data_IF_684825531076
#
_entry.id   IF_684825531076
#
_cell.length_a   1.000
_cell.length_b   1.000
_cell.length_c   1.000
_cell.angle_alpha   90.00
_cell.angle_beta   90.00
_cell.angle_gamma   90.00
#
_symmetry.space_group_name_H-M   'P 1'
#
loop_
_entity.id
_entity.type
_entity.pdbx_description
1 polymer ?
#
# COMPACT_ATOMS: atom_id res chain seq x y z
N UNK A 1 -3.88 -12.11 -5.33
CA UNK A 1 -3.64 -10.66 -4.85
C UNK A 1 -2.20 -10.34 -5.22
N UNK A 2 -1.91 -9.11 -5.95
CA UNK A 2 -0.84 -8.61 -5.88
C UNK A 2 -0.25 -8.40 -4.35
N UNK A 3 1.24 -8.55 -4.48
CA UNK A 3 2.41 -8.33 -4.00
C UNK A 3 3.66 -7.96 -4.42
N UNK A 4 4.35 -6.58 -4.55
CA UNK A 4 5.35 -6.26 -5.04
C UNK A 4 6.37 -6.64 -3.72
N UNK A 5 7.38 -7.60 -4.25
CA UNK A 5 8.27 -7.81 -3.49
C UNK A 5 9.67 -7.26 -4.06
N UNK A 6 10.15 -6.16 -2.69
CA UNK A 6 10.98 -5.32 -2.76
C UNK A 6 12.39 -6.10 -2.04
N UNK A 7 13.87 -6.00 -3.14
CA UNK A 7 15.18 -6.57 -2.70
C UNK A 7 15.48 -5.60 -1.89
N UNK A 8 16.39 -5.23 -0.60
CA UNK A 8 17.44 -4.44 -0.19
C UNK A 8 18.57 -4.60 -0.67
N UNK A 9 18.69 -5.57 -1.10
CA UNK A 9 20.24 -6.46 -1.95
C UNK A 9 20.29 -6.27 -3.30
N UNK A 10 21.45 -5.91 -3.90
CA UNK A 10 21.73 -6.32 -5.47
C UNK A 10 21.15 -7.68 -5.98
N UNK A 11 20.86 -7.67 -7.34
CA UNK A 11 20.72 -8.98 -8.63
C UNK A 11 21.42 -10.09 -7.98
N UNK A 12 22.67 -10.37 -7.14
CA UNK A 12 23.94 -11.19 -6.74
C UNK A 12 23.18 -11.98 -5.83
N UNK A 13 22.47 -11.73 -4.77
CA UNK A 13 21.48 -12.09 -3.85
C UNK A 13 20.18 -12.74 -4.49
N UNK A 14 19.41 -11.78 -4.67
CA UNK A 14 18.14 -11.52 -5.54
C UNK A 14 18.01 -12.71 -6.48
N UNK A 15 18.79 -13.39 -7.41
CA UNK A 15 18.81 -14.28 -8.32
C UNK A 15 19.30 -15.76 -7.88
N UNK A 16 19.78 -16.12 -6.34
CA UNK A 16 19.85 -17.12 -5.75
C UNK A 16 18.66 -18.13 -5.66
N UNK A 17 16.95 -17.52 -5.63
CA UNK A 17 16.34 -17.68 -5.60
C UNK A 17 15.15 -17.84 -6.87
N UNK A 18 14.69 -18.38 -7.13
CA UNK A 18 13.61 -18.22 -8.04
C UNK A 18 12.44 -17.32 -7.06
N UNK A 19 11.67 -16.83 -8.20
CA UNK A 19 10.51 -15.66 -7.93
C UNK A 19 9.55 -16.83 -7.69
N UNK A 20 8.87 -16.45 -6.40
CA UNK A 20 7.25 -17.28 -6.28
C UNK A 20 6.34 -16.80 -7.23
N UNK A 21 5.68 -17.88 -7.95
CA UNK A 21 4.23 -17.67 -8.94
C UNK A 21 3.15 -17.63 -8.71
N UNK A 22 2.30 -16.97 -9.03
CA UNK A 22 0.74 -17.53 -8.72
C UNK A 22 0.34 -18.55 -9.64
N UNK A 23 1.22 -19.10 -10.71
CA UNK A 23 0.68 -20.25 -11.50
C UNK A 23 1.33 -21.66 -10.89
N UNK A 24 -0.50 -22.36 -10.80
CA UNK A 24 -0.12 -23.52 -10.39
C UNK A 24 0.07 -24.56 -11.86
N UNK A 25 0.70 -25.51 -11.37
CA UNK A 25 1.09 -26.33 -10.08
C UNK A 25 2.52 -25.71 -9.35
N UNK A 26 2.87 -25.01 -9.97
CA UNK A 26 4.15 -24.43 -9.12
C UNK A 26 4.71 -23.07 -8.30
N UNK A 27 3.47 -22.46 -8.07
CA UNK A 27 3.14 -21.12 -7.35
C UNK A 27 1.92 -21.65 -6.41
N UNK A 28 1.59 -20.44 -5.67
CA UNK A 28 0.45 -20.68 -4.59
C UNK A 28 0.03 -18.97 -4.76
N UNK A 29 -1.43 -19.04 -4.65
CA UNK A 29 -1.89 -17.70 -4.15
C UNK A 29 -2.51 -17.40 -3.27
N UNK A 30 -1.93 -18.22 -1.92
CA UNK A 30 -2.10 -17.72 -1.03
C UNK A 30 -0.90 -16.87 -0.08
N UNK A 31 -1.39 -15.69 0.40
CA UNK A 31 -0.22 -14.98 0.25
C UNK A 31 0.93 -15.57 2.03
N UNK A 32 0.50 -16.69 2.94
CA UNK A 32 1.71 -17.18 3.59
C UNK A 32 2.39 -17.95 2.89
N UNK A 33 1.97 -18.33 1.95
CA UNK A 33 3.25 -19.08 1.27
C UNK A 33 4.36 -17.96 0.55
N UNK A 34 3.56 -16.79 -0.08
CA UNK A 34 4.69 -15.48 0.12
C UNK A 34 5.60 -15.26 1.12
N UNK A 35 5.13 -15.54 2.11
CA UNK A 35 5.92 -14.66 3.48
C UNK A 35 7.40 -16.13 3.80
N UNK A 36 6.37 -17.43 3.71
CA UNK A 36 7.53 -18.64 3.62
C UNK A 36 8.77 -18.88 2.49
N UNK A 37 7.98 -18.12 1.23
CA UNK A 37 9.14 -17.96 0.55
C UNK A 37 10.16 -16.67 0.77
N UNK A 38 9.19 -15.93 1.19
CA UNK A 38 10.43 -14.35 2.08
C UNK A 38 11.40 -14.53 2.94
N UNK A 39 11.10 -15.73 3.39
CA UNK A 39 11.94 -16.14 5.00
C UNK A 39 13.14 -16.78 4.74
N UNK A 40 12.98 -18.11 3.31
CA UNK A 40 13.57 -19.26 3.00
C UNK A 40 14.71 -18.13 2.30
N UNK A 41 14.31 -16.83 1.39
CA UNK A 41 14.96 -16.03 0.56
C UNK A 41 16.17 -15.31 2.05
N UNK A 42 15.81 -15.02 3.14
CA UNK A 42 16.31 -14.28 3.75
C UNK A 42 17.48 -15.67 4.54
N UNK A 43 16.70 -16.62 5.07
CA UNK A 43 17.79 -17.84 5.34
C UNK A 43 18.85 -18.31 4.64
N UNK A 44 18.63 -18.41 3.17
CA UNK A 44 19.65 -18.82 2.09
C UNK A 44 20.39 -18.11 2.06
N UNK A 45 20.03 -16.46 1.47
CA UNK A 45 21.13 -15.34 0.81
C UNK A 45 21.71 -14.54 1.91
N UNK A 46 20.91 -14.73 3.42
CA UNK A 46 21.37 -13.35 4.17
C UNK A 46 20.79 -11.89 3.70
N UNK A 47 20.55 -11.62 2.42
CA UNK A 47 19.65 -10.65 1.78
C UNK A 47 18.44 -10.22 2.66
N UNK A 48 18.28 -9.28 2.20
CA UNK A 48 16.63 -8.99 3.07
C UNK A 48 15.43 -8.33 1.60
N UNK A 49 14.01 -8.61 2.17
CA UNK A 49 13.25 -8.51 1.33
C UNK A 49 12.07 -7.94 2.29
N UNK A 50 10.80 -7.16 1.89
CA UNK A 50 9.74 -6.55 1.91
C UNK A 50 8.71 -6.61 1.00
N UNK A 51 7.32 -6.93 1.06
CA UNK A 51 6.75 -7.12 -0.10
C UNK A 51 5.32 -5.47 0.28
N UNK A 52 5.00 -5.31 -0.96
CA UNK A 52 4.41 -4.14 -0.69
C UNK A 52 2.82 -4.97 -1.56
N UNK A 53 1.53 -4.60 -0.58
CA UNK A 53 0.24 -4.80 -0.96
C UNK A 53 -0.44 -3.91 -1.82
N UNK A 54 -0.80 -4.30 -3.12
CA UNK A 54 -1.19 -4.10 -4.14
C UNK A 54 -2.60 -4.40 -4.82
N UNK A 55 -3.40 -3.23 -5.45
CA UNK A 55 -4.50 -3.26 -5.75
C UNK A 55 -5.91 -4.33 -4.41
N UNK A 56 -5.54 -2.70 -3.53
CA UNK A 56 -6.69 -3.52 -2.47
C UNK A 56 -8.07 -3.60 -3.03
N UNK A 57 -8.18 -2.38 -2.83
CA UNK A 57 -9.74 -1.90 -3.34
C UNK A 57 -10.02 -2.76 -4.40
N UNK A 58 -9.54 -3.89 -5.17
CA UNK A 58 -9.88 -4.40 -6.42
C UNK A 58 -10.03 -6.23 -5.68
N UNK A 59 -9.87 -6.38 -4.40
CA UNK A 59 -9.80 -7.91 -3.88
C UNK A 59 -10.81 -8.30 -3.57
N UNK A 60 -11.72 -7.88 -3.61
CA UNK A 60 -13.13 -8.57 -2.88
C UNK A 60 -12.95 -8.92 -1.75
N UNK A 61 -12.71 -7.80 -0.89
CA UNK A 61 -12.27 -8.17 0.83
C UNK A 61 -11.42 -8.69 0.69
N UNK A 62 -10.33 -9.05 0.35
CA UNK A 62 -9.38 -10.75 0.83
C UNK A 62 -7.95 -9.62 1.04
N UNK A 63 -7.80 -8.30 0.86
CA UNK A 63 -6.37 -7.84 0.90
C UNK A 63 -6.26 -7.87 2.63
N UNK A 64 -7.09 -6.84 3.12
CA UNK A 64 -7.54 -6.63 4.89
C UNK A 64 -8.00 -7.71 5.47
N UNK A 65 -8.17 -9.02 5.60
CA UNK A 65 -9.14 -9.98 6.32
C UNK A 65 -9.28 -10.33 7.67
N UNK A 66 -10.26 -10.35 8.42
CA UNK A 66 -10.03 -10.77 9.49
C UNK A 66 -10.73 -12.17 9.81
N UNK A 67 -10.72 -12.62 8.66
CA UNK A 67 -11.08 -14.54 8.33
C UNK A 67 -10.46 -14.61 7.57
N UNK A 68 -9.27 -15.60 7.11
CA UNK A 68 -8.53 -15.96 6.31
C UNK A 68 -9.43 -16.89 4.60
N UNK A 69 -9.01 -16.12 3.51
CA UNK A 69 -10.08 -16.53 2.91
C UNK A 69 -9.70 -17.90 2.04
N UNK A 70 -8.89 -18.40 2.62
CA UNK A 70 -7.88 -19.72 2.13
C UNK A 70 -8.38 -21.24 3.59
N UNK A 71 -8.66 -20.43 4.78
CA UNK A 71 -9.08 -21.24 5.32
C UNK A 71 -10.62 -21.15 5.78
N UNK A 72 -11.02 -19.81 5.90
CA UNK A 72 -11.97 -19.78 6.65
C UNK A 72 -11.96 -19.78 7.94
N UNK A 73 -11.30 -19.48 8.78
CA UNK A 73 -10.95 -19.71 10.03
C UNK A 73 -10.35 -17.92 10.64
N UNK A 74 -10.51 -17.46 11.47
CA UNK A 74 -10.14 -16.28 12.04
C UNK A 74 -8.76 -16.15 11.70
N UNK A 75 -8.05 -14.67 11.84
CA UNK A 75 -6.95 -14.89 11.76
C UNK A 75 -6.27 -14.81 13.18
N UNK A 76 -5.10 -15.74 12.77
CA UNK A 76 -4.32 -15.84 14.75
C UNK A 76 -3.10 -15.00 14.63
N UNK A 77 -2.39 -15.07 16.03
CA UNK A 77 -0.98 -14.34 16.32
C UNK A 77 -0.04 -14.96 15.13
N UNK A 78 -0.16 -16.04 15.00
CA UNK A 78 0.93 -16.42 13.69
C UNK A 78 0.48 -15.65 12.29
N UNK A 79 -0.29 -15.73 12.22
CA UNK A 79 -0.83 -14.94 10.75
C UNK A 79 -0.43 -13.46 10.79
N UNK A 80 -0.96 -12.89 12.26
CA UNK A 80 -0.63 -11.10 12.38
C UNK A 80 0.66 -10.59 12.25
N UNK A 81 1.74 -11.87 13.33
CA UNK A 81 2.98 -11.58 12.96
C UNK A 81 3.62 -11.49 11.90
N UNK A 82 3.29 -12.97 10.85
CA UNK A 82 4.37 -12.97 9.37
C UNK A 82 3.53 -11.69 8.91
N UNK A 83 2.33 -10.93 8.81
CA UNK A 83 2.00 -10.08 7.71
C UNK A 83 2.82 -8.79 8.34
N UNK A 84 2.43 -8.72 9.93
CA UNK A 84 3.41 -7.65 10.49
C UNK A 84 5.06 -7.20 9.43
N UNK A 85 5.45 -8.54 10.03
CA UNK A 85 6.84 -8.65 9.12
C UNK A 85 7.02 -8.32 7.86
N UNK A 86 6.18 -9.13 7.00
CA UNK A 86 6.50 -9.31 5.77
C UNK A 86 5.85 -8.19 4.54
N UNK A 87 4.61 -7.72 5.42
CA UNK A 87 4.12 -6.46 4.90
C UNK A 87 3.72 -5.17 5.23
N UNK A 88 5.51 -4.18 5.52
CA UNK A 88 5.09 -2.98 6.09
C UNK A 88 4.58 -1.90 5.96
N UNK A 89 4.36 -2.48 4.21
CA UNK A 89 3.50 -1.11 3.41
C UNK A 89 2.06 -1.44 2.43
N UNK A 90 1.59 -0.79 2.20
CA UNK A 90 0.59 -0.79 1.57
C UNK A 90 0.46 0.15 0.38
N UNK A 91 0.34 0.10 -0.70
CA UNK A 91 0.00 0.98 -1.96
C UNK A 91 -1.47 1.39 -2.01
N UNK A 92 -1.78 2.92 -1.63
CA UNK A 92 -3.23 3.18 -1.38
C UNK A 92 -3.90 3.75 -2.47
N UNK A 93 -2.89 4.53 -3.76
CA UNK A 93 -3.55 5.01 -4.92
C UNK A 93 -2.02 4.70 -6.43
N UNK A 94 -2.95 4.48 -7.31
CA UNK A 94 -2.41 3.97 -8.43
C UNK A 94 -3.30 4.44 -9.66
N UNK A 95 -2.88 4.31 -10.71
CA UNK A 95 -4.08 4.41 -11.93
C UNK A 95 -5.63 3.46 -11.93
N UNK A 96 -5.55 2.68 -11.11
CA UNK A 96 -6.78 1.71 -10.80
C UNK A 96 -7.06 2.15 -9.87
N UNK A 97 -7.51 3.25 -8.91
CA UNK A 97 -8.17 3.91 -8.31
C UNK A 97 -7.70 3.99 -7.29
N UNK A 98 -8.62 4.80 -5.88
CA UNK A 98 -8.16 5.12 -4.58
C UNK A 98 -8.15 3.56 -3.66
N UNK A 99 -6.76 3.49 -2.49
CA UNK A 99 -7.13 2.15 -1.93
C UNK A 99 -7.26 3.08 -0.36
N UNK A 100 -7.21 4.18 -0.24
CA UNK A 100 -7.54 5.18 1.43
C UNK A 100 -8.55 4.81 1.91
N UNK A 101 -9.57 5.36 1.23
CA UNK A 101 -10.82 5.05 1.52
C UNK A 101 -12.00 4.92 1.08
N UNK A 102 -13.56 4.85 0.93
CA UNK A 102 -14.83 5.03 -0.08
C UNK A 102 -15.76 5.54 0.77
N UNK A 103 -16.59 6.23 0.05
CA UNK A 103 -17.93 7.00 0.69
C UNK A 103 -18.57 5.82 1.96
N UNK A 104 -18.65 4.81 1.13
CA UNK A 104 -19.34 3.83 2.20
C UNK A 104 -18.64 3.86 3.66
N UNK A 105 -17.82 3.61 3.54
CA UNK A 105 -16.71 3.92 4.83
C UNK A 105 -16.79 4.90 5.71
N UNK A 106 -16.67 6.14 4.87
CA UNK A 106 -16.27 7.45 5.30
C UNK A 106 -16.87 8.71 4.95
N UNK A 107 -18.25 8.44 5.13
CA UNK A 107 -19.56 9.25 4.75
C UNK A 107 -19.57 10.27 4.50
N UNK A 108 -18.62 10.94 5.64
CA UNK A 108 -18.74 12.70 6.18
C UNK A 108 -17.03 12.87 5.52
N UNK A 109 -16.64 12.32 4.94
CA UNK A 109 -15.83 12.86 4.23
C UNK A 109 -15.77 13.28 2.65
N UNK A 110 -15.65 14.35 2.55
CA UNK A 110 -15.69 15.02 1.49
C UNK A 110 -14.73 14.62 -0.08
N UNK A 111 -13.94 14.15 0.42
CA UNK A 111 -12.90 13.78 -0.80
C UNK A 111 -13.14 11.98 -0.57
N UNK A 112 -13.11 11.44 0.03
CA UNK A 112 -13.87 10.06 0.18
C UNK A 112 -14.22 9.46 -1.45
N UNK A 113 -14.59 10.23 -2.26
CA UNK A 113 -15.05 9.90 -3.47
C UNK A 113 -13.67 9.53 -4.94
N UNK A 114 -12.94 10.49 -4.16
CA UNK A 114 -11.78 10.79 -5.03
C UNK A 114 -11.00 9.66 -5.69
N UNK A 115 -11.39 8.85 -7.02
CA UNK A 115 -10.75 8.57 -8.00
C UNK A 115 -11.26 7.29 -7.67
N UNK A 116 -12.66 6.58 -7.12
CA UNK A 116 -12.74 5.14 -6.85
C UNK A 116 -13.10 4.30 -8.23
N UNK A 117 -12.27 3.36 -7.72
CA UNK A 117 -12.40 2.52 -8.73
C UNK A 117 -13.78 1.14 -7.83
N UNK A 118 -14.79 0.95 -8.02
CA UNK A 118 -15.42 -0.02 -7.49
C UNK A 118 -16.50 -0.63 -8.06
N UNK A 119 -16.42 -0.89 -9.45
CA UNK A 119 -17.36 -1.87 -10.21
C UNK A 119 -17.28 -3.72 -9.89
N UNK A 120 -15.89 -3.67 -9.34
CA UNK A 120 -15.18 -4.95 -9.76
C UNK A 120 -13.92 -5.50 -8.70
N UNK A 121 -13.91 -6.84 -9.17
CA UNK A 121 -12.47 -7.40 -8.71
C UNK A 121 -11.70 -6.54 -9.87
N UNK A 122 -10.15 -7.44 -9.42
CA UNK A 122 -9.14 -7.21 -10.59
C UNK A 122 -9.59 -7.51 -12.13
N UNK A 123 -10.44 -8.92 -11.90
CA UNK A 123 -10.10 -9.48 -13.90
C UNK A 123 -11.77 -9.20 -14.00
N UNK A 124 -12.32 -8.06 -13.31
CA UNK A 124 -14.04 -8.01 -13.51
C UNK A 124 -15.09 -8.90 -13.47
N UNK A 125 -14.78 -10.39 -12.79
CA UNK A 125 -15.17 -11.16 -12.73
C UNK A 125 -16.17 -11.75 -11.86
N UNK A 126 -15.86 -10.77 -10.71
CA UNK A 126 -17.18 -10.47 -9.22
C UNK A 126 -17.52 -9.00 -9.51
N UNK A 127 -18.83 -8.37 -9.45
CA UNK A 127 -19.36 -7.08 -9.00
C UNK A 127 -19.27 -6.62 -7.58
N UNK A 128 -18.60 -5.72 -7.29
CA UNK A 128 -18.28 -5.21 -5.72
C UNK A 128 -19.90 -5.32 -4.86
N UNK A 129 -19.42 -5.64 -3.86
CA UNK A 129 -20.81 -5.94 -2.59
C UNK A 129 -20.27 -5.05 -1.26
N UNK A 130 -21.03 -4.53 -1.23
CA UNK A 130 -21.05 -3.32 0.48
C UNK A 130 -19.62 -4.08 1.92
N UNK A 131 -20.07 -5.28 1.79
CA UNK A 131 -19.67 -6.16 2.80
C UNK A 131 -18.11 -6.42 2.13
N UNK A 132 -17.43 -6.26 1.21
CA UNK A 132 -16.26 -6.31 0.78
C UNK A 132 -15.60 -5.22 0.99
N UNK A 133 -15.70 -3.74 1.14
CA UNK A 133 -15.26 -2.69 1.11
C UNK A 133 -14.38 -2.57 2.62
N UNK A 134 -15.21 -2.77 3.87
CA UNK A 134 -14.06 -2.86 5.06
C UNK A 134 -12.93 -3.48 4.67
N UNK A 135 -12.77 -4.52 4.09
CA UNK A 135 -11.69 -5.19 3.88
C UNK A 135 -10.85 -5.17 2.81
N UNK A 136 -11.10 -3.90 1.78
CA UNK A 136 -10.20 -3.63 0.72
C UNK A 136 -9.67 -2.14 1.07
N UNK A 137 -9.82 -1.33 1.71
CA UNK A 137 -9.24 0.17 2.06
C UNK A 137 -8.24 0.33 3.31
N UNK A 138 -7.60 1.07 3.06
CA UNK A 138 -6.81 1.13 4.25
C UNK A 138 -6.91 2.01 5.77
N UNK A 139 -8.26 2.77 5.45
CA UNK A 139 -8.40 3.42 7.12
C UNK A 139 -9.24 2.55 7.91
N UNK A 140 -10.05 1.62 7.13
CA UNK A 140 -10.42 0.34 7.71
C UNK A 140 -9.27 -0.39 8.12
N UNK A 141 -8.62 -1.04 7.31
CA UNK A 141 -7.48 -1.61 7.80
C UNK A 141 -7.06 -1.59 8.77
N UNK A 142 -6.30 -0.03 9.36
CA UNK A 142 -6.12 0.41 10.33
C UNK A 142 -6.85 0.11 11.37
N UNK A 143 -8.24 0.66 10.86
CA UNK A 143 -9.02 0.50 12.39
C UNK A 143 -9.10 -1.07 12.78
N UNK A 144 -9.32 -1.69 12.08
CA UNK A 144 -9.23 -3.29 12.15
C UNK A 144 -8.26 -4.16 13.06
N UNK A 145 -6.85 -3.41 12.67
CA UNK A 145 -5.79 -3.61 13.17
C UNK A 145 -5.80 -3.20 14.32
N UNK A 146 -6.13 -2.06 14.79
CA UNK A 146 -6.44 -1.76 16.21
C UNK A 146 -6.82 -2.93 17.11
N UNK A 147 -8.05 -3.07 16.70
CA UNK A 147 -9.17 -4.46 17.00
C UNK A 147 -8.48 -5.30 17.13
N UNK A 148 -7.72 -6.15 16.36
CA UNK A 148 -6.92 -7.43 16.31
C UNK A 148 -5.57 -7.09 17.47
N UNK A 149 -4.84 -5.88 17.34
CA UNK A 149 -3.83 -5.78 18.65
C UNK A 149 -4.26 -5.99 19.60
N UNK A 150 -5.68 -5.45 20.21
CA UNK A 150 -6.11 -6.01 21.24
C UNK A 150 -6.40 -7.57 21.80
N UNK A 151 -7.25 -8.26 20.46
CA UNK A 151 -7.39 -9.55 20.48
C UNK A 151 -6.19 -10.29 20.89
N UNK A 152 -5.50 -10.27 19.94
CA UNK A 152 -4.40 -11.31 19.40
C UNK A 152 -2.39 -10.80 20.04
N UNK A 153 -2.50 -9.29 20.64
CA UNK A 153 -1.60 -8.73 21.22
C UNK A 153 -0.34 -8.53 19.90
N UNK A 154 -1.24 -8.29 18.70
CA UNK A 154 0.17 -7.86 17.22
C UNK A 154 -0.77 -7.35 16.53
N UNK A 155 -0.70 -6.44 15.85
CA UNK A 155 -1.23 -5.59 14.83
C UNK A 155 -0.93 -5.87 13.33
N UNK A 156 -1.50 -6.55 12.81
CA UNK A 156 -1.19 -6.59 11.10
C UNK A 156 -1.06 -5.84 10.34
N UNK A 157 -2.00 -4.59 10.65
CA UNK A 157 -2.24 -3.70 9.50
C UNK A 157 -1.81 -2.22 9.94
N UNK A 158 -0.59 -2.52 10.91
CA UNK A 158 0.23 -0.93 11.32
C UNK A 158 1.26 -1.38 10.24
N UNK A 159 1.09 -0.88 8.99
CA UNK A 159 1.72 -0.25 7.35
C UNK A 159 1.99 1.14 7.48
N UNK A 160 3.10 1.86 6.92
CA UNK A 160 2.97 2.81 6.03
C UNK A 160 2.48 2.70 4.26
N UNK A 161 1.91 3.78 4.06
CA UNK A 161 1.46 3.99 2.57
C UNK A 161 2.34 4.62 1.57
N UNK A 162 2.07 3.88 0.38
CA UNK A 162 2.81 4.69 -0.41
C UNK A 162 1.70 4.79 -2.18
N UNK A 163 2.05 5.61 -2.76
CA UNK A 163 1.72 5.56 -4.19
C UNK A 163 2.47 4.85 -5.38
N UNK A 164 1.87 4.72 -6.35
CA UNK A 164 2.51 4.12 -7.53
C UNK A 164 1.78 4.55 -9.05
N UNK A 165 2.92 4.68 -9.64
CA UNK A 165 2.33 4.62 -11.07
C UNK A 165 1.13 3.36 -11.85
N UNK A 166 1.32 2.29 -11.28
CA UNK A 166 1.16 1.18 -11.98
C UNK A 166 1.49 1.28 -13.29
N UNK A 167 2.27 1.21 -13.72
CA UNK A 167 2.57 1.75 -15.38
C UNK A 167 3.46 0.56 -16.03
N UNK A 168 2.82 -0.10 -17.00
CA UNK A 168 3.53 -0.87 -17.28
C UNK A 168 4.46 -0.67 -18.81
N UNK A 169 4.82 0.50 -19.17
CA UNK A 169 5.53 1.08 -20.33
C UNK A 169 6.71 1.50 -20.02
N UNK A 170 7.71 0.91 -18.60
CA UNK A 170 8.87 1.70 -18.39
C UNK A 170 9.38 2.98 -17.87
N UNK A 171 7.76 4.03 -18.30
CA UNK A 171 7.88 5.06 -18.24
C UNK A 171 6.91 5.71 -17.22
N UNK A 172 7.34 5.62 -16.52
CA UNK A 172 6.79 6.18 -14.89
C UNK A 172 6.93 7.18 -14.77
N UNK A 173 6.19 8.43 -14.85
CA UNK A 173 5.33 9.80 -14.76
C UNK A 173 4.18 9.64 -14.41
N UNK A 174 3.80 10.42 -13.84
CA UNK A 174 2.14 11.15 -13.25
C UNK A 174 2.08 12.20 -13.89
N UNK A 175 2.48 12.82 -14.41
CA UNK A 175 2.86 14.70 -14.83
C UNK A 175 1.43 14.15 -15.73
N UNK A 176 0.47 15.25 -15.82
CA UNK A 176 -0.37 14.81 -16.51
C UNK A 176 0.13 15.30 -18.47
N UNK A 177 0.83 16.06 -18.70
CA UNK A 177 1.48 16.42 -19.89
C UNK A 177 2.58 15.61 -20.25
N UNK A 178 2.76 14.61 -19.40
CA UNK A 178 3.88 13.07 -19.79
C UNK A 178 3.33 12.10 -19.61
N UNK A 179 2.11 11.69 -18.95
CA UNK A 179 1.04 11.08 -18.81
C UNK A 179 1.75 9.70 -19.78
N UNK A 180 2.53 8.60 -20.38
CA UNK A 180 2.44 7.62 -21.09
C UNK A 180 1.31 6.60 -21.38
N UNK A 181 0.35 6.37 -20.03
CA UNK A 181 -0.49 5.41 -19.98
C UNK A 181 -0.51 4.05 -19.54
N UNK A 182 -1.14 3.10 -19.24
CA UNK A 182 -0.69 1.72 -18.29
C UNK A 182 0.29 0.80 -19.55
N UNK A 183 -0.10 1.10 -20.52
CA UNK A 183 0.32 -0.22 -21.26
C UNK A 183 0.59 0.03 -22.62
N UNK A 184 1.89 -0.48 -23.20
CA UNK A 184 1.99 -0.14 -25.05
C UNK A 184 1.20 -0.17 -25.91
N UNK A 185 0.33 -1.39 -25.33
CA UNK A 185 -0.40 -2.05 -26.61
C UNK A 185 -1.41 -1.48 -26.47
N UNK A 186 -2.15 -0.32 -25.23
CA UNK A 186 -3.43 0.32 -25.26
C UNK A 186 -2.94 2.00 -25.21
N UNK A 187 -1.72 2.20 -25.50
CA UNK A 187 -1.70 3.68 -24.87
C UNK A 187 -0.51 4.37 -25.54
N UNK A 188 0.25 5.52 -26.20
CA UNK A 188 -0.89 6.56 -26.23
C UNK A 188 -1.98 6.37 -27.40
N UNK A 189 -3.65 6.65 -26.90
CA UNK A 189 -4.26 6.44 -27.73
C UNK A 189 -5.53 7.33 -28.19
N UNK A 190 -5.71 8.15 -29.13
CA UNK A 190 -6.18 9.31 -29.45
C UNK A 190 -7.55 8.76 -29.14
N UNK A 191 -8.06 7.60 -28.65
CA UNK A 191 -9.73 7.11 -28.27
C UNK A 191 -9.57 6.33 -27.40
N UNK A 192 -8.75 7.16 -26.38
CA UNK A 192 -8.82 6.32 -24.77
C UNK A 192 -10.29 6.34 -24.09
N UNK A 193 -11.03 7.73 -24.68
CA UNK A 193 -11.97 7.73 -24.03
C UNK A 193 -13.48 7.02 -24.63
N UNK A 194 -12.84 6.21 -25.72
CA UNK A 194 -14.22 6.10 -26.24
C UNK A 194 -14.16 4.15 -26.68
N UNK A 195 -12.84 3.44 -25.80
CA UNK A 195 -12.76 1.94 -25.76
C UNK A 195 -12.60 1.55 -24.45
N UNK A 196 -13.27 0.33 -24.10
CA UNK A 196 -12.35 -0.04 -22.14
C UNK A 196 -11.77 -0.35 -22.25
N UNK A 197 -10.67 0.20 -21.15
CA UNK A 197 -9.47 -0.51 -20.82
C UNK A 197 -9.74 -1.77 -20.29
N UNK A 198 -10.44 -2.13 -19.58
CA UNK A 198 -11.04 -3.61 -18.90
C UNK A 198 -12.82 -3.87 -19.16
N UNK A 199 -12.62 -4.82 -19.68
CA UNK A 199 -14.24 -5.47 -20.07
C UNK A 199 -14.52 -7.56 -19.39
N UNK A 200 -15.47 -7.45 -18.95
CA UNK A 200 -16.32 -8.85 -18.38
C UNK A 200 -17.47 -8.98 -19.65
N UNK A 201 -17.80 -9.17 -20.28
CA UNK A 201 -19.10 -9.47 -21.35
C UNK A 201 -19.80 -10.31 -19.98
N UNK A 202 -19.43 -11.58 -19.62
CA UNK A 202 -20.31 -12.59 -18.83
C UNK A 202 -20.77 -11.89 -17.33
N UNK A 203 -19.76 -11.04 -17.15
CA UNK A 203 -20.33 -10.42 -15.69
C UNK A 203 -20.88 -8.91 -16.16
N UNK A 204 -21.10 -8.75 -17.44
CA UNK A 204 -21.39 -7.18 -17.58
C UNK A 204 -20.73 -5.79 -16.65
N UNK A 205 -19.61 -6.28 -17.03
CA UNK A 205 -18.72 -5.10 -16.02
C UNK A 205 -17.46 -4.83 -17.35
N UNK A 206 -17.19 -3.72 -17.11
CA UNK A 206 -16.30 -2.73 -17.82
C UNK A 206 -15.82 -1.69 -17.28
N UNK A 207 -14.65 -1.36 -17.30
CA UNK A 207 -13.81 -0.09 -16.90
C UNK A 207 -13.24 0.60 -18.18
N UNK A 208 -14.09 1.68 -18.52
CA UNK A 208 -13.52 2.55 -20.04
C UNK A 208 -11.84 2.73 -19.72
N UNK A 209 -11.05 3.64 -20.85
CA UNK A 209 -10.03 4.46 -20.71
C UNK A 209 -9.54 5.76 -20.09
N UNK A 210 -11.01 5.82 -19.82
CA UNK A 210 -11.62 7.33 -19.26
C UNK A 210 -11.18 7.35 -17.84
N UNK A 211 -11.85 6.09 -17.39
CA UNK A 211 -12.09 6.30 -15.95
C UNK A 211 -10.05 5.29 -15.14
N UNK A 212 -9.34 5.19 -15.83
CA UNK A 212 -8.02 5.67 -15.56
C UNK A 212 -7.85 6.79 -14.94
N UNK A 213 -7.04 6.88 -13.78
CA UNK A 213 -6.57 7.91 -12.97
C UNK A 213 -5.83 8.16 -12.86
N UNK A 214 -5.36 10.19 -11.99
CA UNK A 214 -4.02 9.93 -12.21
C UNK A 214 -3.16 9.22 -11.29
N UNK A 215 -1.49 8.99 -11.75
CA UNK A 215 -0.96 7.97 -11.29
C UNK A 215 -0.48 8.78 -9.95
N UNK A 216 -0.22 7.98 -8.74
CA UNK A 216 0.57 8.12 -7.74
C UNK A 216 1.81 8.28 -7.57
N UNK A 217 3.18 8.71 -6.67
CA UNK A 217 3.89 8.09 -6.29
C UNK A 217 4.26 7.91 -4.64
N UNK A 218 5.52 7.03 -5.05
CA UNK A 218 5.57 6.53 -3.66
C UNK A 218 6.84 7.54 -2.86
N UNK A 219 6.82 8.19 -2.42
CA UNK A 219 7.76 8.89 -1.27
C UNK A 219 8.13 8.83 -0.11
N UNK A 220 9.60 8.97 0.40
CA UNK A 220 10.24 8.14 1.14
C UNK A 220 11.68 8.51 1.53
N UNK A 221 11.62 8.96 3.38
CA UNK A 221 12.17 9.77 3.72
C UNK A 221 13.54 9.05 4.06
N UNK A 222 14.54 8.91 3.48
CA UNK A 222 15.77 8.24 3.46
C UNK A 222 16.78 9.21 4.19
N UNK A 223 17.61 8.65 4.99
CA UNK A 223 19.47 9.22 5.18
C UNK A 223 19.79 9.42 3.60
N UNK A 224 20.13 8.57 2.91
CA UNK A 224 20.70 8.54 1.84
C UNK A 224 20.29 8.24 0.28
N UNK A 225 20.34 8.82 -1.16
CA UNK A 225 19.83 8.24 -2.26
C UNK A 225 20.36 6.72 -2.37
N UNK A 226 20.56 5.95 -1.51
CA UNK A 226 21.11 4.23 -2.22
C UNK A 226 20.04 3.43 -1.88
N UNK A 227 20.19 2.46 -2.58
CA UNK A 227 19.39 1.63 -2.29
C UNK A 227 18.68 0.88 -0.98
N UNK A 228 19.89 0.75 0.11
CA UNK A 228 19.81 0.20 0.95
C UNK A 228 19.23 1.13 2.11
N UNK A 229 19.52 2.32 2.33
CA UNK A 229 18.67 3.55 2.74
C UNK A 229 17.47 4.05 2.41
N UNK A 230 16.86 3.65 1.39
CA UNK A 230 15.52 3.73 0.77
C UNK A 230 14.84 2.52 1.57
N UNK A 231 14.91 1.22 1.47
CA UNK A 231 14.76 0.12 2.05
C UNK A 231 14.56 -0.04 2.97
N UNK A 232 15.25 0.49 4.25
CA UNK A 232 15.45 0.79 5.22
C UNK A 232 14.44 1.83 5.91
N UNK A 233 13.87 2.63 4.95
CA UNK A 233 13.07 3.84 5.49
C UNK A 233 11.86 3.15 5.19
N UNK A 234 12.04 2.19 3.95
CA UNK A 234 10.87 1.82 3.56
C UNK A 234 10.42 0.79 4.88
N UNK A 235 11.50 -0.29 5.24
CA UNK A 235 11.14 -1.19 5.93
C UNK A 235 10.37 -0.21 7.60
N UNK A 236 10.90 0.95 7.89
CA UNK A 236 10.22 1.72 9.18
C UNK A 236 9.25 2.16 8.86
N UNK A 237 8.41 2.28 7.61
CA UNK A 237 6.84 2.99 7.16
C UNK A 237 7.59 4.74 7.13
N UNK A 238 8.54 5.02 6.99
CA UNK A 238 8.64 6.37 7.02
C UNK A 238 8.61 6.61 5.31
N UNK A 239 7.26 6.44 5.29
CA UNK A 239 7.13 6.88 3.75
C UNK A 239 5.23 7.42 3.50
N UNK A 240 5.07 8.16 2.44
CA UNK A 240 4.04 9.17 2.29
C UNK A 240 3.70 8.47 0.76
N UNK A 241 1.91 8.63 0.52
CA UNK A 241 1.75 8.65 -1.01
C UNK A 241 1.68 9.95 -1.63
N UNK A 242 1.86 10.20 -2.36
CA UNK A 242 0.93 11.37 -3.26
C UNK A 242 0.38 10.63 -4.87
N UNK A 243 -0.59 11.87 -5.26
CA UNK A 243 -1.67 11.26 -6.19
C UNK A 243 -1.85 12.46 -7.60
N UNK A 244 -0.35 12.20 -7.98
CA UNK A 244 0.43 12.69 -8.88
C UNK A 244 1.30 13.69 -8.51
N UNK A 245 1.45 14.82 -7.74
CA UNK A 245 2.28 15.95 -7.46
C UNK A 245 3.43 15.51 -6.54
N UNK A 246 4.38 16.32 -7.17
CA UNK A 246 5.66 15.68 -5.84
C UNK A 246 5.79 17.07 -4.88
N UNK A 247 4.87 16.34 -3.80
CA UNK A 247 4.68 17.24 -2.67
C UNK A 247 5.75 16.56 -1.56
N UNK A 248 6.40 17.65 -0.86
CA UNK A 248 7.42 17.21 0.07
C UNK A 248 6.37 17.09 1.45
N UNK A 249 6.41 16.42 2.19
CA UNK A 249 5.40 15.81 3.29
C UNK A 249 6.41 15.58 4.42
N UNK A 250 6.41 16.05 5.48
CA UNK A 250 6.78 15.45 7.15
C UNK A 250 5.86 15.64 7.75
N UNK A 251 5.93 14.68 8.76
CA UNK A 251 4.63 14.53 9.65
C UNK A 251 5.20 13.17 11.10
N UNK A 252 5.03 14.41 11.89
CA UNK A 252 5.58 13.50 13.35
C UNK A 252 4.43 13.82 14.53
N UNK A 253 4.25 12.71 15.04
CA UNK A 253 3.91 12.60 16.66
C UNK A 253 4.63 12.97 17.81
N UNK A 254 4.41 13.61 19.14
CA UNK A 254 4.82 13.79 20.17
C UNK A 254 4.29 14.31 21.24
N UNK A 255 4.65 14.45 22.45
CA UNK A 255 3.97 14.92 23.74
C UNK A 255 4.21 16.17 24.07
N UNK A 256 5.06 16.91 23.55
CA UNK A 256 6.21 18.13 23.88
C UNK A 256 6.25 18.81 22.59
N UNK A 257 5.90 18.68 21.22
CA UNK A 257 5.75 19.91 20.47
C UNK A 257 4.89 21.68 21.02
N UNK A 258 5.63 22.26 20.43
CA UNK A 258 5.22 23.99 20.37
C UNK A 258 4.86 24.66 19.14
N UNK A 259 4.28 26.05 19.68
CA UNK A 259 4.86 26.94 18.04
C UNK A 259 6.16 27.57 18.01
N UNK A 260 6.98 27.17 18.60
CA UNK A 260 8.23 27.93 18.12
C UNK A 260 8.87 26.67 17.18
N UNK A 261 8.41 25.13 17.81
CA UNK A 261 8.93 24.27 17.39
C UNK A 261 8.18 24.03 15.65
N UNK A 262 7.01 24.35 15.78
CA UNK A 262 6.39 24.74 13.91
C UNK A 262 7.09 25.96 13.32
N UNK A 263 7.57 27.37 14.23
CA UNK A 263 7.80 27.81 13.16
C UNK A 263 9.79 28.45 13.33
N UNK A 264 10.07 27.03 13.66
CA UNK A 264 11.25 27.03 13.46
C UNK A 264 12.03 26.85 11.92
N UNK A 265 13.40 27.23 11.65
CA UNK A 265 13.45 27.05 10.60
C UNK A 265 14.10 25.79 9.98
N UNK A 266 14.18 24.73 11.10
CA UNK A 266 14.40 23.26 11.04
C UNK A 266 13.76 22.48 11.71
N UNK A 267 11.92 22.69 11.35
CA UNK A 267 10.54 21.96 12.46
C UNK A 267 11.37 20.56 12.55
N UNK A 268 11.73 19.90 11.11
CA UNK A 268 12.46 18.63 10.98
C UNK A 268 12.94 17.79 12.13
N UNK A 269 13.92 18.92 12.69
CA UNK A 269 14.66 18.28 13.84
C UNK A 269 14.31 18.88 14.86
N UNK A 270 13.34 19.14 15.42
CA UNK A 270 12.39 19.39 16.32
C UNK A 270 11.47 18.34 16.13
N UNK A 271 10.99 17.47 15.41
CA UNK A 271 10.08 16.27 14.46
C UNK A 271 10.88 14.96 15.31
N UNK A 272 12.20 14.71 14.62
CA UNK A 272 12.87 13.71 15.18
C UNK A 272 13.90 14.05 16.88
N UNK A 273 13.55 15.24 17.12
CA UNK A 273 14.43 15.24 18.78
C UNK A 273 13.01 14.79 19.49
N UNK A 274 11.88 14.96 19.74
CA UNK A 274 10.95 15.75 20.57
C UNK A 274 10.00 14.52 20.16
N UNK A 275 9.90 13.79 18.66
CA UNK A 275 8.45 13.11 18.64
C UNK A 275 9.37 12.14 17.61
N UNK A 276 8.05 11.72 17.34
CA UNK A 276 8.68 10.05 15.75
C UNK A 276 7.66 10.47 14.56
N UNK A 277 8.77 10.18 13.85
CA UNK A 277 7.98 10.41 12.24
C UNK A 277 6.88 9.95 12.08
N UNK A 278 6.37 9.69 10.51
CA UNK A 278 5.42 9.41 10.51
C UNK A 278 5.89 7.88 10.43
N UNK A 279 5.28 6.88 10.13
CA UNK A 279 4.98 5.43 10.25
C UNK A 279 5.76 4.81 11.56
N UNK A 280 5.71 5.64 12.19
CA UNK A 280 6.88 5.39 13.91
C UNK A 280 5.53 4.90 14.43
N UNK A 281 6.36 4.82 15.62
CA UNK A 281 5.27 4.71 17.20
C UNK A 281 5.23 5.21 18.55
N UNK A 282 4.59 6.49 18.81
CA UNK A 282 4.28 7.34 19.94
C UNK A 282 3.81 5.76 20.77
N UNK A 283 5.05 5.95 22.12
CA UNK A 283 4.37 5.31 22.79
C UNK A 283 4.74 6.25 24.43
N UNK A 284 3.64 5.81 25.28
CA UNK A 284 3.39 6.00 26.57
C UNK A 284 2.24 7.15 26.70
N UNK A 285 1.27 6.38 26.84
CA UNK A 285 0.10 7.48 26.40
C UNK A 285 0.38 8.37 28.77
N UNK A 286 0.44 9.43 27.97
CA UNK A 286 0.68 10.77 29.01
C UNK A 286 -0.85 11.19 29.89
N UNK A 287 -1.60 10.61 29.72
CA UNK A 287 -3.48 11.19 29.82
C UNK A 287 -3.39 12.51 28.70
N UNK A 288 -2.67 12.92 28.24
CA UNK A 288 -3.33 14.21 27.58
C UNK A 288 -3.00 13.41 25.92
N UNK A 289 -3.72 14.85 25.28
CA UNK A 289 -3.70 14.41 23.42
C UNK A 289 -2.10 14.34 23.61
N UNK A 290 -1.86 13.59 22.54
CA UNK A 290 -0.66 14.19 21.25
C UNK A 290 -1.21 15.17 20.62
N UNK A 291 0.34 16.22 20.39
CA UNK A 291 0.78 17.18 19.40
C UNK A 291 1.46 16.48 18.09
N UNK A 292 0.81 17.02 17.27
CA UNK A 292 1.53 16.97 15.84
C UNK A 292 2.34 18.18 15.13
N UNK A 293 3.62 18.10 14.42
CA UNK A 293 4.53 18.75 13.89
C UNK A 293 4.46 18.48 12.33
#
# INVERSE_FOLDING_TARGET
LHRNVIYRDGGDLARQVDPLTTATPWGSPDPRDLWKWMAAYEEKTRGQVLAIAHNGNMSNGRMFPIIESFTGKKIDREYAEARARWEPLIEVTQMKGDGETHPFLSPNDEFADYETWDKGNLDLTEAKKPAMFEFEYARSALKNGLKLEKELGVNPYKFGMIGSTDTHTALATADEDNFFGKASISEPNATRAEHPYMENPKAGLKIMGWEQTASGYAAVWAKENTREAIFDAMERRETYATTGPRMLVRFFGGWEFSDEDAQSRTPGEAGYTKGVPMGGELKGARGDAPSFL
#
